data_IF_438077495434
#
_entry.id   IF_438077495434
#
_cell.length_a   1.000
_cell.length_b   1.000
_cell.length_c   1.000
_cell.angle_alpha   90.00
_cell.angle_beta   90.00
_cell.angle_gamma   90.00
#
_symmetry.space_group_name_H-M   'P 1'
#
loop_
_entity.id
_entity.type
_entity.pdbx_description
1 polymer ?
#
# COMPACT_ATOMS: atom_id res chain seq x y z
N UNK A 1 8.55 -16.86 1.86
CA UNK A 1 8.50 -16.12 3.34
C UNK A 1 7.74 -14.95 1.90
N UNK A 2 7.17 -13.97 3.03
CA UNK A 2 6.12 -12.73 2.25
C UNK A 2 7.49 -11.69 2.03
N UNK A 3 7.27 -11.62 1.06
CA UNK A 3 8.44 -10.42 0.20
C UNK A 3 7.95 -9.09 -0.21
N UNK A 4 6.58 -8.54 -0.37
CA UNK A 4 5.92 -7.56 -0.66
C UNK A 4 4.40 -7.37 -0.26
N UNK A 5 3.87 -6.31 0.30
CA UNK A 5 2.47 -6.00 0.81
C UNK A 5 2.26 -4.74 0.06
N UNK A 6 0.93 -5.11 -0.81
CA UNK A 6 0.69 -3.88 -1.25
C UNK A 6 -1.10 -3.42 -0.86
N UNK A 7 -1.27 -2.44 -0.92
CA UNK A 7 -2.64 -1.86 -1.26
C UNK A 7 -2.99 -1.69 -2.17
N UNK A 8 -3.95 -2.06 -2.60
CA UNK A 8 -4.87 -1.32 -4.04
C UNK A 8 -6.30 -1.13 -4.28
N UNK A 9 -6.19 -0.17 -5.05
CA UNK A 9 -8.15 0.27 -4.96
C UNK A 9 -8.38 1.58 -3.91
N UNK A 10 -7.36 2.01 -3.48
CA UNK A 10 -7.29 2.90 -2.90
C UNK A 10 -8.21 4.28 -3.47
N UNK A 11 -9.06 4.60 -4.03
CA UNK A 11 -10.19 5.90 -4.74
C UNK A 11 -9.79 6.55 -4.09
N UNK A 12 -9.84 8.21 -4.37
CA UNK A 12 -9.93 9.52 -3.38
C UNK A 12 -11.44 9.84 -3.20
N UNK A 13 -12.50 8.71 -4.04
CA UNK A 13 -14.02 8.90 -3.82
C UNK A 13 -14.57 8.20 -2.70
N UNK A 14 -13.60 7.12 -2.42
CA UNK A 14 -13.95 6.50 -1.07
C UNK A 14 -13.09 6.09 -0.02
N UNK A 15 -11.96 6.40 -0.45
CA UNK A 15 -10.70 6.03 0.40
C UNK A 15 -9.88 7.52 0.47
N UNK A 16 -8.98 7.71 1.76
CA UNK A 16 -8.26 8.62 1.70
C UNK A 16 -6.77 8.06 1.66
N UNK A 17 -6.01 7.32 1.01
CA UNK A 17 -4.59 6.77 0.48
C UNK A 17 -3.77 6.53 2.34
N UNK A 18 -3.73 8.43 2.34
CA UNK A 18 -3.01 8.37 3.63
C UNK A 18 -3.42 7.97 4.91
N UNK A 19 -4.90 7.76 5.38
CA UNK A 19 -5.62 6.96 5.89
C UNK A 19 -5.24 5.52 6.08
N UNK A 20 -5.54 5.20 5.07
CA UNK A 20 -5.10 3.76 4.77
C UNK A 20 -4.08 2.98 5.08
N UNK A 21 -2.80 3.98 4.27
CA UNK A 21 -1.73 3.83 4.66
C UNK A 21 -1.35 3.61 6.12
N UNK A 22 -1.98 4.36 6.90
CA UNK A 22 -1.87 4.61 8.22
C UNK A 22 -2.30 3.65 8.94
N UNK A 23 -3.72 2.87 8.93
CA UNK A 23 -4.27 2.38 9.41
C UNK A 23 -3.65 0.78 9.88
N UNK A 24 -3.42 0.29 8.71
CA UNK A 24 -2.26 -0.50 8.12
C UNK A 24 -0.82 -0.85 8.72
N UNK A 25 -0.08 0.27 8.63
CA UNK A 25 1.41 0.44 9.49
C UNK A 25 0.98 0.73 11.09
N UNK A 26 -0.60 0.81 11.53
CA UNK A 26 0.28 0.86 13.10
C UNK A 26 -0.84 -0.83 13.40
N UNK A 27 -1.84 -1.44 12.48
CA UNK A 27 -2.23 -2.58 12.52
C UNK A 27 -0.92 -3.50 12.65
N UNK A 28 -0.35 -3.32 11.56
CA UNK A 28 1.10 -4.03 11.25
C UNK A 28 2.36 -3.97 12.14
N UNK A 29 2.38 -2.62 12.85
CA UNK A 29 3.66 -2.20 12.85
C UNK A 29 4.89 -2.37 12.50
N UNK A 30 4.95 -2.24 10.84
CA UNK A 30 5.36 -2.12 9.91
C UNK A 30 5.88 -0.68 9.47
N UNK A 31 7.00 -0.56 8.54
CA UNK A 31 7.34 0.71 8.36
C UNK A 31 6.64 1.06 7.25
N UNK A 32 6.07 2.23 6.85
CA UNK A 32 5.69 3.04 6.15
C UNK A 32 6.14 2.57 4.52
N UNK A 33 7.26 2.93 4.64
CA UNK A 33 7.80 2.74 3.35
C UNK A 33 7.99 1.10 2.34
N UNK A 34 8.10 0.43 3.73
CA UNK A 34 7.78 -1.20 2.94
C UNK A 34 6.27 -1.29 2.22
N UNK A 35 5.22 -0.57 3.29
CA UNK A 35 4.34 -1.10 2.75
C UNK A 35 3.63 0.03 1.47
N UNK A 36 3.31 -0.66 0.49
CA UNK A 36 3.03 0.08 -1.40
C UNK A 36 1.86 0.42 -1.00
N UNK A 37 1.35 0.94 -1.96
CA UNK A 37 0.47 1.38 -2.33
C UNK A 37 0.14 1.32 -3.66
N UNK A 38 -0.62 0.59 -4.59
CA UNK A 38 -1.21 0.47 -6.09
C UNK A 38 -2.26 2.21 -6.02
N UNK A 39 -1.79 3.20 -6.72
CA UNK A 39 -2.37 4.08 -7.49
C UNK A 39 -3.78 3.86 -7.98
N UNK A 40 -4.56 4.50 -7.86
CA UNK A 40 -5.28 4.22 -8.93
C UNK A 40 -5.48 4.61 -10.62
N UNK A 41 -4.85 5.33 -10.73
CA UNK A 41 -5.09 6.23 -12.14
C UNK A 41 -3.40 5.44 -12.78
N UNK A 42 -2.35 5.64 -12.34
CA UNK A 42 -1.02 4.78 -12.45
C UNK A 42 -0.66 3.45 -11.93
N UNK A 43 -1.52 2.82 -11.28
CA UNK A 43 -0.93 1.45 -10.97
C UNK A 43 -0.04 1.22 -9.23
N UNK A 44 0.91 0.31 -9.71
CA UNK A 44 2.01 -0.12 -9.66
C UNK A 44 2.91 -0.17 -9.71
N UNK A 45 4.22 0.45 -9.43
CA UNK A 45 5.67 0.29 -10.61
C UNK A 45 6.11 -1.48 -10.33
N UNK A 46 6.56 -2.24 -11.08
CA UNK A 46 6.98 -3.38 -11.28
C UNK A 46 8.08 -3.88 -10.29
N UNK A 47 7.59 -5.21 -9.57
CA UNK A 47 8.22 -5.71 -8.01
C UNK A 47 9.40 -6.51 -8.83
N UNK A 48 10.29 -6.79 -7.99
CA UNK A 48 11.26 -8.34 -8.11
C UNK A 48 10.70 -9.28 -7.17
N UNK A 49 10.79 -10.32 -7.71
CA UNK A 49 10.50 -11.56 -6.37
C UNK A 49 11.76 -12.33 -6.41
N UNK A 50 12.66 -12.73 -5.42
CA UNK A 50 13.66 -13.61 -5.23
C UNK A 50 13.00 -14.99 -5.39
#
# INVERSE_FOLDING_TARGET
DLQHLVLAHLSSKNNLPHLARQCFVDTLGCDPDWLQLADQDSGLDWRHIA
#
